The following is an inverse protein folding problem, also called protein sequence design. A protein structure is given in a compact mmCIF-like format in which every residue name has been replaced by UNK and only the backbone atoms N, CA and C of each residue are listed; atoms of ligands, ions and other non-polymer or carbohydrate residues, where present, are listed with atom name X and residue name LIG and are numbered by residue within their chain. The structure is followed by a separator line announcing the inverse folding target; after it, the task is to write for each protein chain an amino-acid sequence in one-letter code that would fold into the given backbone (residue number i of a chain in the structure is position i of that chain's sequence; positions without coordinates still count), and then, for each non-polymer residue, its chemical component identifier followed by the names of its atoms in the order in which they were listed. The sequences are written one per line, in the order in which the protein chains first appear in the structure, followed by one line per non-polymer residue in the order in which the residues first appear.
data_IF_325060485123
#
_entry.id   IF_325060485123
#
_cell.length_a   1.000
_cell.length_b   1.000
_cell.length_c   1.000
_cell.angle_alpha   90.00
_cell.angle_beta   90.00
_cell.angle_gamma   90.00
#
_symmetry.space_group_name_H-M   'P 1'
#
loop_
_entity.id
_entity.type
_entity.pdbx_description
1 polymer ?
#
# COMPACT_ATOMS: atom_id res chain seq x y z
N UNK A 1 2.03 12.95 -10.93
CA UNK A 1 2.67 12.55 -12.66
C UNK A 1 2.41 11.02 -12.46
N UNK A 2 1.07 10.59 -12.73
CA UNK A 2 0.70 9.15 -12.94
C UNK A 2 1.66 8.16 -13.25
N UNK A 3 2.35 8.34 -14.38
CA UNK A 3 3.36 7.55 -14.94
C UNK A 3 4.76 6.84 -13.81
N UNK A 4 4.73 7.80 -12.50
CA UNK A 4 6.13 7.68 -11.56
C UNK A 4 5.81 7.51 -10.24
N UNK A 5 6.93 6.16 -10.24
CA UNK A 5 6.37 5.34 -8.99
C UNK A 5 6.33 6.16 -7.83
N UNK A 6 4.87 5.61 -6.75
CA UNK A 6 4.74 6.46 -5.75
C UNK A 6 6.19 6.26 -4.53
N UNK A 7 6.35 7.53 -4.37
CA UNK A 7 7.83 7.87 -3.69
C UNK A 7 7.58 8.77 -2.15
N UNK A 8 7.81 8.65 -1.15
CA UNK A 8 8.44 9.61 -0.08
C UNK A 8 9.04 10.56 -0.11
N UNK A 9 9.66 10.16 -1.44
CA UNK A 9 10.99 11.42 -1.30
C UNK A 9 10.56 12.99 -2.16
N UNK A 10 9.50 12.52 -3.20
CA UNK A 10 8.25 13.23 -3.36
C UNK A 10 7.57 14.13 -2.86
N UNK A 11 7.40 13.86 -1.38
CA UNK A 11 6.47 14.45 -0.74
C UNK A 11 5.01 13.38 -0.23
N UNK A 12 3.86 13.81 0.67
CA UNK A 12 3.58 13.52 1.23
C UNK A 12 1.89 13.01 0.16
N UNK A 13 2.14 14.14 -0.72
CA UNK A 13 1.02 14.00 -2.04
C UNK A 13 1.55 12.81 -2.98
N UNK A 14 2.50 12.43 -2.75
CA UNK A 14 2.83 10.79 -3.75
C UNK A 14 2.72 9.77 -3.54
N UNK A 15 2.19 9.31 -2.22
CA UNK A 15 2.16 8.34 -1.45
C UNK A 15 1.07 8.18 -0.54
N UNK A 16 0.39 7.06 -0.23
CA UNK A 16 -0.76 6.68 0.96
C UNK A 16 0.06 5.85 1.84
N UNK A 17 0.33 6.81 2.92
CA UNK A 17 0.52 5.99 4.18
C UNK A 17 -0.27 5.16 5.23
N UNK A 18 0.42 3.63 5.80
CA UNK A 18 -0.46 2.74 5.96
C UNK A 18 -0.86 3.46 7.42
N UNK A 19 -0.88 4.81 7.70
CA UNK A 19 -1.22 5.33 9.02
C UNK A 19 -1.93 6.47 8.60
N UNK A 20 -2.38 6.75 7.59
CA UNK A 20 -3.02 8.07 6.81
C UNK A 20 -4.69 7.93 7.22
N UNK A 21 -4.94 8.58 8.06
CA UNK A 21 -6.45 8.59 8.42
C UNK A 21 -7.55 8.48 6.93
N UNK A 22 -8.92 7.94 7.73
CA UNK A 22 -9.54 7.82 6.20
C UNK A 22 -10.02 8.78 5.44
N UNK A 23 -10.06 10.40 6.61
CA UNK A 23 -10.09 12.14 5.57
C UNK A 23 -8.69 12.29 4.50
N UNK A 24 -7.76 11.78 5.29
CA UNK A 24 -6.15 11.54 4.59
C UNK A 24 -6.14 10.98 3.44
N UNK A 25 -6.65 9.79 3.37
CA UNK A 25 -6.76 8.94 1.97
C UNK A 25 -7.76 9.38 1.26
N UNK A 26 -8.66 9.90 1.48
CA UNK A 26 -9.65 10.15 0.25
C UNK A 26 -9.21 11.51 -0.30
N UNK A 27 -8.60 12.35 0.76
CA UNK A 27 -7.79 13.84 -0.09
C UNK A 27 -6.66 13.28 -0.60
N UNK A 28 -6.40 12.62 -0.57
CA UNK A 28 -4.83 11.97 -1.81
C UNK A 28 -5.97 11.91 -3.15
N UNK A 29 -6.60 10.65 -2.60
CA UNK A 29 -7.29 10.13 -3.84
C UNK A 29 -8.23 10.74 -4.75
N UNK A 30 -8.56 11.66 -4.19
CA UNK A 30 -9.17 12.87 -4.66
C UNK A 30 -8.37 13.62 -5.67
N UNK A 31 -7.59 13.91 -5.43
CA UNK A 31 -6.76 14.66 -5.72
C UNK A 31 -5.65 13.71 -7.00
N UNK A 32 -5.40 12.96 -6.87
CA UNK A 32 -4.96 11.95 -8.00
C UNK A 32 -5.08 12.61 -9.55
N UNK A 33 -4.39 12.28 -10.46
CA UNK A 33 -4.43 13.39 -11.13
C UNK A 33 -5.16 12.11 -12.40
N UNK A 34 -6.32 11.69 -13.02
CA UNK A 34 -6.91 10.88 -13.98
C UNK A 34 -7.19 11.12 -15.14
N UNK A 35 -6.94 12.38 -15.67
CA UNK A 35 -6.80 12.31 -17.02
C UNK A 35 -5.63 13.81 -17.26
N UNK A 36 -4.62 13.28 -18.09
CA UNK A 36 -4.29 15.37 -18.88
C UNK A 36 -4.74 15.58 -20.03
N UNK A 37 -4.63 17.21 -20.16
CA UNK A 37 -4.74 17.52 -21.37
C UNK A 37 -4.56 16.92 -22.78
N UNK A 38 -5.14 16.36 -23.48
CA UNK A 38 -4.87 15.93 -24.87
C UNK A 38 -4.65 14.15 -25.15
N UNK A 39 -4.79 13.59 -23.95
CA UNK A 39 -4.69 12.23 -24.14
C UNK A 39 -5.54 11.26 -23.86
N UNK A 40 -5.85 10.63 -24.73
CA UNK A 40 -7.26 9.00 -24.91
C UNK A 40 -6.70 8.08 -23.88
N UNK A 41 -5.26 7.63 -23.44
CA UNK A 41 -4.71 6.70 -22.47
C UNK A 41 -4.20 7.30 -21.33
N UNK A 42 -5.62 7.42 -20.52
CA UNK A 42 -5.27 8.39 -19.22
C UNK A 42 -4.80 7.34 -17.84
N UNK A 43 -3.33 7.60 -17.85
CA UNK A 43 -2.37 6.68 -17.20
C UNK A 43 -3.05 6.42 -15.91
N UNK A 44 -3.35 8.00 -15.32
CA UNK A 44 -4.40 7.98 -13.93
C UNK A 44 -5.43 7.04 -13.97
N UNK A 45 -6.12 7.19 -14.95
CA UNK A 45 -7.28 5.77 -14.60
C UNK A 45 -7.03 4.43 -14.35
N UNK A 46 -5.62 4.41 -15.34
CA UNK A 46 -5.67 3.45 -15.69
C UNK A 46 -4.32 2.85 -13.99
N UNK A 47 -4.09 3.59 -13.28
CA UNK A 47 -3.80 3.35 -11.75
C UNK A 47 -4.37 3.13 -11.18
N UNK A 48 -5.43 3.86 -11.14
CA UNK A 48 -6.60 3.53 -9.95
C UNK A 48 -7.18 2.41 -9.88
N UNK A 49 -7.75 1.78 -11.33
CA UNK A 49 -8.16 0.74 -11.75
C UNK A 49 -7.34 -0.88 -11.10
N UNK A 50 -6.02 0.02 -11.38
CA UNK A 50 -5.09 -1.26 -10.65
C UNK A 50 -4.73 -1.25 -9.53
N UNK A 51 -5.06 0.02 -8.67
CA UNK A 51 -5.33 0.20 -7.07
C UNK A 51 -6.43 -0.59 -6.55
N UNK A 52 -7.78 0.03 -7.38
CA UNK A 52 -8.55 -0.80 -7.00
C UNK A 52 -9.03 -2.48 -7.37
N UNK A 53 -7.58 -3.31 -8.25
CA UNK A 53 -8.05 -4.62 -8.29
C UNK A 53 -6.99 -5.20 -7.40
N UNK A 54 -6.00 -4.55 -6.59
CA UNK A 54 -5.69 -5.02 -5.51
C UNK A 54 -6.48 -5.09 -4.25
N UNK A 55 -6.91 -3.75 -3.84
CA UNK A 55 -7.40 -3.65 -2.79
C UNK A 55 -9.64 -3.65 -2.44
N UNK A 56 -9.98 -3.87 -3.75
CA UNK A 56 -11.55 -3.75 -4.19
C UNK A 56 -12.12 -5.42 -3.95
N UNK A 57 -13.32 -5.08 -4.22
CA UNK A 57 -13.96 -6.66 -4.52
C UNK A 57 -14.02 -6.56 -6.22
N UNK A 58 -14.08 -7.87 -7.11
CA UNK A 58 -13.63 -8.19 -7.71
C UNK A 58 -14.97 -8.12 -9.39
N UNK A 59 -16.57 -7.86 -8.68
CA UNK A 59 -17.71 -6.97 -9.25
C UNK A 59 -17.48 -5.36 -9.41
N UNK A 60 -16.42 -4.92 -8.38
CA UNK A 60 -16.65 -3.31 -8.47
C UNK A 60 -15.45 -3.22 -9.47
N UNK A 61 -14.66 -4.04 -9.66
CA UNK A 61 -13.15 -3.96 -10.65
C UNK A 61 -14.23 -4.11 -12.13
N UNK A 62 -14.56 -5.06 -12.24
CA UNK A 62 -15.21 -5.40 -13.54
C UNK A 62 -16.49 -4.14 -14.03
N UNK A 63 -17.12 -4.08 -13.10
CA UNK A 63 -18.25 -2.65 -13.65
C UNK A 63 -17.44 -1.49 -14.06
N UNK A 64 -16.70 -0.69 -13.25
CA UNK A 64 -15.99 0.35 -13.25
C UNK A 64 -15.02 -0.07 -14.63
N UNK A 65 -14.51 -0.72 -14.92
CA UNK A 65 -13.31 -1.32 -16.12
C UNK A 65 -14.48 -1.30 -17.51
N UNK A 66 -15.84 -1.32 -17.79
CA UNK A 66 -16.42 -1.81 -18.25
C UNK A 66 -17.15 -0.31 -18.57
N UNK A 67 -17.43 0.64 -17.28
CA UNK A 67 -17.56 1.76 -18.06
C UNK A 67 -16.47 2.81 -18.10
N UNK A 68 -15.38 2.52 -18.40
CA UNK A 68 -13.93 3.00 -18.81
C UNK A 68 -14.04 2.92 -20.24
N UNK A 69 -14.03 1.74 -20.70
CA UNK A 69 -14.55 1.28 -22.22
C UNK A 69 -15.37 1.56 -22.87
N UNK A 70 -16.32 1.84 -21.67
CA UNK A 70 -17.65 2.63 -22.63
C UNK A 70 -17.14 4.00 -22.89
N UNK A 71 -16.60 4.80 -22.04
CA UNK A 71 -16.69 5.99 -21.91
C UNK A 71 -17.41 6.72 -21.32
N UNK A 72 -18.06 5.71 -20.57
CA UNK A 72 -19.25 6.37 -19.27
C UNK A 72 -18.76 6.50 -18.19
N UNK A 73 -17.42 6.36 -17.54
CA UNK A 73 -16.96 6.44 -15.94
C UNK A 73 -16.75 7.71 -15.88
N UNK A 74 -17.15 7.90 -14.30
CA UNK A 74 -17.31 9.07 -13.77
C UNK A 74 -16.35 9.21 -12.73
N UNK A 75 -14.98 9.84 -13.07
CA UNK A 75 -13.69 10.13 -12.36
C UNK A 75 -13.95 10.06 -10.81
N UNK A 76 -15.46 10.77 -10.40
CA UNK A 76 -15.29 10.76 -8.91
C UNK A 76 -15.64 9.56 -8.37
N UNK A 77 -16.56 8.93 -8.87
CA UNK A 77 -16.70 7.72 -8.67
C UNK A 77 -16.04 6.49 -8.30
N UNK A 78 -15.49 6.63 -9.39
CA UNK A 78 -14.00 5.80 -9.30
C UNK A 78 -13.05 5.80 -7.96
N UNK A 79 -12.77 7.52 -7.91
CA UNK A 79 -11.99 7.87 -6.91
C UNK A 79 -12.30 7.56 -5.64
N UNK A 80 -13.74 7.65 -5.20
CA UNK A 80 -14.38 7.24 -4.12
C UNK A 80 -14.40 6.11 -3.92
N UNK A 81 -14.49 4.75 -4.79
CA UNK A 81 -14.74 3.54 -4.45
C UNK A 81 -13.00 3.00 -4.45
N UNK A 82 -12.49 3.40 -5.19
CA UNK A 82 -10.64 3.46 -4.85
C UNK A 82 -10.32 3.90 -3.27
N UNK A 83 -10.94 4.77 -2.59
CA UNK A 83 -10.71 5.51 -1.75
C UNK A 83 -11.15 4.50 -0.16
N UNK A 84 -12.42 4.03 -0.44
CA UNK A 84 -12.82 3.30 0.42
C UNK A 84 -12.60 1.62 0.40
N UNK A 85 -12.04 1.09 -1.10
CA UNK A 85 -11.59 0.24 -0.66
C UNK A 85 -10.01 -0.34 -0.04
N UNK A 86 -9.20 1.10 -0.21
CA UNK A 86 -8.04 0.98 0.48
C UNK A 86 -8.15 1.03 1.82
N UNK A 87 -9.24 2.23 2.29
CA UNK A 87 -9.29 2.67 3.53
C UNK A 87 -9.85 1.21 4.95
N UNK A 88 -11.25 0.37 4.15
CA UNK A 88 -11.30 -0.67 4.58
C UNK A 88 -10.16 -2.01 4.59
N UNK A 89 -9.03 -2.26 3.57
CA UNK A 89 -7.91 -3.01 3.36
C UNK A 89 -7.03 -2.47 4.93
N UNK A 90 -6.86 -0.84 4.92
CA UNK A 90 -6.10 -0.98 5.90
C UNK A 90 -6.39 -0.60 7.62
N UNK A 91 -7.89 -0.75 7.85
CA UNK A 91 -8.97 -0.55 9.20
C UNK A 91 -8.34 -1.69 9.81
N UNK A 92 -8.47 -2.94 9.90
CA UNK A 92 -7.94 -4.02 10.71
C UNK A 92 -6.09 -3.53 11.20
N UNK A 93 -5.24 -3.23 10.48
CA UNK A 93 -4.43 -3.24 10.33
C UNK A 93 -4.14 -1.93 11.16
N UNK A 94 -4.78 -0.79 11.01
CA UNK A 94 -4.64 0.53 11.90
C UNK A 94 -5.09 0.02 13.41
N UNK A 95 -6.38 -0.63 13.12
CA UNK A 95 -6.74 -1.52 14.86
C UNK A 95 -5.74 -1.97 15.56
N UNK A 96 -5.13 -2.75 14.96
CA UNK A 96 -4.30 -3.41 15.48
C UNK A 96 -2.87 -2.98 16.22
N UNK A 97 -2.30 -1.96 15.19
CA UNK A 97 -1.17 -1.00 15.65
C UNK A 97 -1.56 -0.12 17.29
N UNK A 98 -3.19 0.03 16.79
CA UNK A 98 -3.35 0.90 17.96
C UNK A 98 -3.45 0.20 19.11
N UNK A 99 -3.65 -1.20 19.03
CA UNK A 99 -3.71 -1.82 20.29
C UNK A 99 -2.53 -1.89 20.71
N UNK A 100 -1.64 -2.47 20.00
CA UNK A 100 -0.06 -2.61 20.18
C UNK A 100 0.80 -1.33 20.82
N UNK A 101 0.09 -0.46 20.11
CA UNK A 101 0.89 1.02 20.64
C UNK A 101 0.39 1.41 22.00
N UNK A 102 -0.75 0.78 22.61
CA UNK A 102 -0.98 1.04 24.25
C UNK A 102 0.14 -0.09 25.08
N UNK A 103 1.11 -0.67 24.43
CA UNK A 103 1.36 -2.10 25.36
C UNK A 103 3.16 -1.96 24.50
N UNK A 104 3.62 -0.96 25.53
CA UNK A 104 5.13 -1.34 24.93
C UNK A 104 6.17 -2.20 25.77
N UNK A 105 5.22 -2.96 26.55
CA UNK A 105 6.06 -4.18 27.36
C UNK A 105 6.08 -5.64 26.19
N UNK A 106 5.02 -5.15 25.27
CA UNK A 106 4.51 -6.29 24.64
C UNK A 106 5.67 -5.97 23.01
N UNK A 107 5.60 -4.93 22.30
CA UNK A 107 6.47 -4.68 21.86
C UNK A 107 7.45 -4.95 21.76
N UNK A 108 8.64 -4.66 22.62
CA UNK A 108 9.63 -5.20 23.52
C UNK A 108 9.92 -6.92 23.18
N UNK A 109 8.98 -7.32 24.01
CA UNK A 109 8.90 -8.91 23.74
C UNK A 109 8.99 -9.47 22.44
N UNK A 110 8.14 -8.97 21.75
CA UNK A 110 7.92 -9.37 20.25
C UNK A 110 9.12 -9.14 19.28
N UNK A 111 10.09 -7.85 19.51
CA UNK A 111 11.26 -7.44 19.04
C UNK A 111 12.31 -8.49 19.58
N UNK A 112 12.16 -8.71 20.94
CA UNK A 112 12.98 -9.63 21.68
C UNK A 112 13.30 -11.32 21.12
N UNK A 113 12.14 -11.52 20.99
CA UNK A 113 12.18 -13.31 20.22
C UNK A 113 12.13 -13.23 19.07
N UNK A 114 11.81 -11.96 18.00
CA UNK A 114 12.54 -11.86 16.88
C UNK A 114 13.85 -11.85 16.83
N UNK A 115 14.83 -10.65 17.56
CA UNK A 115 15.86 -10.83 17.24
C UNK A 115 16.80 -12.64 17.72
N UNK A 116 15.98 -12.80 18.56
CA UNK A 116 16.28 -14.20 18.95
C UNK A 116 16.26 -15.32 17.87
N UNK A 117 15.29 -14.91 17.44
CA UNK A 117 15.30 -16.24 16.36
C UNK A 117 16.17 -16.10 14.81
N UNK A 118 16.19 -14.29 14.32
CA UNK A 118 17.25 -14.07 13.44
C UNK A 118 18.52 -14.42 13.85
N UNK A 119 18.84 -14.10 15.07
CA UNK A 119 20.02 -14.38 15.63
C UNK A 119 20.66 -16.26 15.43
N UNK A 120 19.62 -17.19 15.57
CA UNK A 120 20.07 -18.39 15.73
C UNK A 120 20.21 -19.12 13.99
N UNK A 121 18.99 -17.83 13.19
CA UNK A 121 19.22 -18.46 11.68
C UNK A 121 20.78 -18.13 11.33
N UNK A 122 21.41 -16.47 11.43
CA UNK A 122 22.19 -15.96 11.23
C UNK A 122 23.60 -16.74 11.90
N UNK A 123 23.68 -17.11 12.79
CA UNK A 123 24.94 -17.74 13.74
C UNK A 123 25.13 -19.28 12.99
N UNK A 124 23.87 -19.80 12.77
CA UNK A 124 24.15 -20.85 11.32
C UNK A 124 24.63 -20.87 10.05
N UNK A 125 24.19 -19.94 9.36
CA UNK A 125 24.48 -19.27 8.41
C UNK A 125 26.06 -19.17 8.83
N UNK A 126 26.02 -18.39 9.38
CA UNK A 126 28.02 -18.10 9.55
C UNK A 126 28.97 -18.68 10.11
N UNK A 127 28.18 -19.72 10.67
CA UNK A 127 28.85 -20.94 11.43
C UNK A 127 29.46 -22.32 9.33
N UNK A 128 28.35 -22.15 9.02
CA UNK A 128 28.27 -22.79 7.79
C UNK A 128 30.07 -22.17 6.56
N UNK A 129 29.68 -20.99 6.77
CA UNK A 129 30.23 -19.88 6.00
C UNK A 129 31.46 -19.82 6.76
N UNK A 130 31.73 -19.68 7.96
CA UNK A 130 32.95 -19.98 8.90
C UNK A 130 33.82 -21.03 7.87
N UNK A 131 33.45 -22.56 8.41
CA UNK A 131 33.70 -23.60 7.93
C UNK A 131 34.32 -23.68 6.37
N UNK A 132 33.57 -23.15 5.20
CA UNK A 132 33.84 -23.08 4.17
C UNK A 132 35.07 -22.27 3.72
N UNK A 133 35.13 -21.42 4.53
CA UNK A 133 36.52 -20.41 4.06
C UNK A 133 37.77 -20.35 5.17
N UNK A 134 37.30 -21.37 6.18
CA UNK A 134 38.91 -21.97 6.42
C UNK A 134 38.79 -20.80 7.46
N UNK A 135 38.00 -20.12 8.34
CA UNK A 135 38.08 -19.45 9.41
C UNK A 135 37.37 -19.88 10.77
N UNK A 136 38.02 -20.06 11.65
CA UNK A 136 37.35 -20.40 13.10
C UNK A 136 36.58 -18.89 13.55
#
# INVERSE_FOLDING_TARGET
EPEAKMSKSKGEKHYIALTDSPSIIRAKVKSAVTATAGGSKASGVVNLLALLAEFGAKGQVANLTADHKSGTLKYSVLKEVVAEAIIKHLEPMQAKRATLARYKDKIADILLNGAERASAIAQKTMEEVRKKIGVR
#
